data_IF_417142845906
#
_entry.id   IF_417142845906
#
_cell.length_a   1.000
_cell.length_b   1.000
_cell.length_c   1.000
_cell.angle_alpha   90.00
_cell.angle_beta   90.00
_cell.angle_gamma   90.00
#
_symmetry.space_group_name_H-M   'P 1'
#
loop_
_entity.id
_entity.type
_entity.pdbx_description
1 polymer ?
#
# COMPACT_ATOMS: atom_id res chain seq x y z
N UNK A 1 -14.89 -7.09 -31.30
CA UNK A 1 -14.35 -5.02 -31.03
C UNK A 1 -12.75 -5.28 -30.76
N UNK A 2 -12.29 -4.42 -31.73
CA UNK A 2 -10.48 -4.57 -31.37
C UNK A 2 -10.40 -3.52 -30.28
N UNK A 3 -10.62 -3.56 -29.25
CA UNK A 3 -10.06 -2.58 -27.70
C UNK A 3 -8.60 -2.22 -28.48
N UNK A 4 -8.47 -1.00 -29.02
CA UNK A 4 -7.35 -0.55 -29.43
C UNK A 4 -6.62 0.09 -27.80
N UNK A 5 -6.38 -0.43 -27.24
CA UNK A 5 -5.65 0.09 -25.40
C UNK A 5 -4.55 1.35 -26.31
N UNK A 6 -5.38 2.31 -26.88
CA UNK A 6 -4.52 3.48 -27.42
C UNK A 6 -3.48 4.00 -26.20
N UNK A 7 -2.28 3.31 -26.32
CA UNK A 7 -1.07 3.89 -24.86
C UNK A 7 -0.62 5.38 -25.74
N UNK A 8 -1.88 5.94 -25.01
CA UNK A 8 -0.81 7.52 -24.78
C UNK A 8 0.19 7.48 -23.73
N UNK A 9 1.19 6.25 -23.16
CA UNK A 9 2.21 6.96 -22.63
C UNK A 9 3.29 6.54 -24.25
N UNK A 10 3.87 7.97 -23.76
CA UNK A 10 5.34 8.15 -25.22
C UNK A 10 5.75 7.14 -24.36
N UNK A 11 6.48 6.63 -25.05
CA UNK A 11 7.50 5.94 -24.67
C UNK A 11 9.17 6.11 -23.71
N UNK A 12 8.97 7.39 -23.63
CA UNK A 12 9.73 8.27 -22.75
C UNK A 12 9.13 8.57 -21.42
N UNK A 13 8.28 8.61 -20.74
CA UNK A 13 7.44 8.16 -19.69
C UNK A 13 7.62 6.75 -18.50
N UNK A 14 7.81 5.58 -19.31
CA UNK A 14 7.47 4.12 -19.47
C UNK A 14 8.94 3.57 -18.73
N UNK A 15 10.22 4.80 -18.92
CA UNK A 15 11.43 4.14 -18.42
C UNK A 15 11.54 4.74 -16.99
N UNK A 16 10.86 5.84 -16.67
CA UNK A 16 11.26 6.85 -15.47
C UNK A 16 10.87 5.99 -14.21
N UNK A 17 12.12 6.25 -12.96
CA UNK A 17 11.34 5.82 -12.51
C UNK A 17 10.52 6.64 -11.52
N UNK A 18 9.19 6.31 -10.98
CA UNK A 18 8.17 6.69 -10.30
C UNK A 18 8.68 7.80 -9.13
N UNK A 19 7.91 9.18 -9.23
CA UNK A 19 8.37 10.02 -7.86
C UNK A 19 7.85 8.99 -6.67
N UNK A 20 8.85 9.26 -5.80
CA UNK A 20 7.93 8.60 -4.24
C UNK A 20 6.91 9.35 -3.66
N UNK A 21 6.72 10.33 -3.78
CA UNK A 21 5.33 10.99 -3.52
C UNK A 21 4.38 10.56 -3.92
N UNK A 22 4.56 10.19 -5.56
CA UNK A 22 3.43 10.24 -6.15
C UNK A 22 2.97 8.56 -5.86
N UNK A 23 3.76 7.60 -5.48
CA UNK A 23 4.05 6.00 -5.41
C UNK A 23 3.03 5.87 -3.97
N UNK A 24 3.63 6.83 -2.72
CA UNK A 24 2.97 7.03 -1.28
C UNK A 24 1.39 7.86 -1.60
N UNK A 25 1.04 8.58 -2.37
CA UNK A 25 0.00 8.83 -2.47
C UNK A 25 -0.74 7.54 -2.66
N UNK A 26 -0.61 7.16 -3.88
CA UNK A 26 -1.58 6.25 -4.35
C UNK A 26 -1.60 5.09 -3.51
N UNK A 27 -0.87 5.02 -2.51
CA UNK A 27 -0.46 3.95 -1.09
C UNK A 27 -1.73 4.62 -0.40
N UNK A 28 -1.48 5.69 0.33
CA UNK A 28 -2.36 6.27 0.95
C UNK A 28 -4.22 6.33 0.34
N UNK A 29 -4.49 6.76 -0.61
CA UNK A 29 -5.23 6.55 -1.47
C UNK A 29 -6.03 5.29 -1.74
N UNK A 30 -5.22 3.86 -2.07
CA UNK A 30 -5.37 2.80 -1.83
C UNK A 30 -6.46 2.09 -0.35
N UNK A 31 -5.37 2.73 0.89
CA UNK A 31 -5.65 2.36 1.97
C UNK A 31 -6.93 2.85 2.25
N UNK A 32 -7.37 3.94 1.96
CA UNK A 32 -8.74 4.89 1.76
C UNK A 32 -9.98 4.14 1.47
N UNK A 33 -9.43 3.48 0.25
CA UNK A 33 -10.61 3.17 -0.83
C UNK A 33 -10.59 1.67 -0.39
N UNK A 34 -9.63 0.89 0.44
CA UNK A 34 -9.99 -0.29 0.77
C UNK A 34 -10.10 -0.37 2.43
N UNK A 35 -10.22 0.83 3.29
CA UNK A 35 -10.87 1.03 4.28
C UNK A 35 -12.26 1.36 4.32
N UNK A 36 -12.53 1.68 3.51
CA UNK A 36 -14.12 2.32 3.51
C UNK A 36 -15.19 1.04 2.26
N UNK A 37 -14.04 0.28 1.72
CA UNK A 37 -14.78 -1.16 1.24
C UNK A 37 -15.04 -1.92 2.24
N UNK A 38 -14.14 -2.29 3.06
CA UNK A 38 -14.24 -3.12 4.45
C UNK A 38 -15.45 -2.68 5.11
N UNK A 39 -15.81 -1.49 5.59
CA UNK A 39 -16.18 -0.77 6.69
C UNK A 39 -17.67 -1.39 5.78
N UNK A 40 -17.77 -0.79 4.79
CA UNK A 40 -19.14 -1.10 3.80
C UNK A 40 -19.55 -2.39 4.02
N UNK A 41 -18.80 -3.67 3.32
CA UNK A 41 -19.05 -5.49 4.01
C UNK A 41 -19.80 -5.09 5.14
N UNK A 42 -18.69 -5.23 6.03
CA UNK A 42 -18.81 -5.25 8.35
C UNK A 42 -20.41 -4.94 8.24
N UNK A 43 -20.59 -3.41 7.25
CA UNK A 43 -21.74 -2.98 7.56
C UNK A 43 -22.90 -3.30 6.95
N UNK A 44 -22.85 -4.52 6.07
CA UNK A 44 -23.78 -5.27 5.45
C UNK A 44 -23.75 -6.23 5.83
N UNK A 45 -23.08 -7.24 6.51
CA UNK A 45 -22.62 -8.65 6.90
C UNK A 45 -22.98 -8.84 8.20
N UNK A 46 -22.58 -7.58 9.16
CA UNK A 46 -23.10 -7.28 10.25
C UNK A 46 -22.13 -7.89 11.02
N UNK A 47 -21.05 -8.54 10.92
CA UNK A 47 -20.05 -9.45 11.22
C UNK A 47 -18.64 -8.81 11.77
N UNK A 48 -17.82 -8.12 12.37
CA UNK A 48 -16.39 -7.95 12.30
C UNK A 48 -15.63 -8.61 11.76
N UNK A 49 -14.94 -8.31 10.56
CA UNK A 49 -13.97 -9.75 10.23
C UNK A 49 -12.57 -9.52 10.84
N UNK A 50 -12.23 -10.47 11.63
CA UNK A 50 -10.88 -10.78 12.01
C UNK A 50 -10.07 -10.81 11.11
N UNK A 51 -8.98 -10.10 11.41
CA UNK A 51 -8.07 -10.10 10.31
C UNK A 51 -7.88 -8.55 8.97
N UNK A 52 -8.78 -7.92 9.16
CA UNK A 52 -9.10 -6.47 8.31
C UNK A 52 -7.68 -5.49 8.49
N UNK A 53 -6.78 -5.41 9.59
CA UNK A 53 -5.85 -4.81 9.82
C UNK A 53 -4.80 -5.33 9.08
N UNK A 54 -4.52 -6.54 8.83
CA UNK A 54 -3.61 -7.33 7.87
C UNK A 54 -3.96 -7.41 6.25
N UNK A 55 -4.95 -7.48 5.99
CA UNK A 55 -5.48 -7.20 4.52
C UNK A 55 -5.62 -5.67 3.91
N UNK A 56 -5.70 -4.48 4.89
CA UNK A 56 -5.54 -3.32 5.02
C UNK A 56 -4.27 -2.98 4.92
N UNK A 57 -3.40 -3.35 4.64
CA UNK A 57 -1.67 -3.36 4.12
C UNK A 57 -1.48 -3.91 2.96
N UNK A 58 -1.99 -5.53 3.34
CA UNK A 58 -1.55 -6.37 2.23
C UNK A 58 -2.22 -6.29 0.27
N UNK A 59 -3.13 -5.47 0.46
CA UNK A 59 -4.23 -5.15 -0.66
C UNK A 59 -4.29 -3.90 -1.01
N UNK A 60 -3.52 -2.74 -0.45
CA UNK A 60 -3.35 -1.96 -1.00
C UNK A 60 -1.67 -1.70 -1.72
N UNK A 61 -0.67 -2.02 -0.67
CA UNK A 61 0.49 -2.38 -1.18
C UNK A 61 0.38 -3.39 -2.79
N UNK A 62 0.06 -4.22 -2.52
CA UNK A 62 -0.03 -5.33 -3.82
C UNK A 62 -0.70 -4.50 -5.17
N UNK A 63 -1.76 -3.69 -4.92
CA UNK A 63 -2.91 -3.31 -6.06
C UNK A 63 -1.44 -1.82 -6.78
N UNK A 64 -0.77 -1.29 -5.79
CA UNK A 64 0.21 -0.40 -6.04
C UNK A 64 1.06 -0.90 -6.41
N UNK A 65 1.68 -2.00 -6.21
CA UNK A 65 2.64 -2.34 -7.12
C UNK A 65 2.09 -2.88 -8.47
N UNK A 66 1.17 -3.64 -8.21
CA UNK A 66 0.63 -3.87 -9.64
C UNK A 66 0.55 -2.87 -11.09
N UNK A 67 -0.01 -1.79 -9.95
CA UNK A 67 -0.01 -0.66 -11.20
C UNK A 67 1.23 -0.11 -11.81
N UNK A 68 1.84 -0.01 -10.80
CA UNK A 68 3.81 0.96 -11.25
C UNK A 68 4.29 -0.47 -12.08
N UNK A 69 4.13 -1.50 -11.63
CA UNK A 69 4.54 -2.97 -12.65
C UNK A 69 3.91 -2.75 -14.11
N UNK A 70 2.66 -2.77 -14.44
CA UNK A 70 1.91 -2.75 -15.13
C UNK A 70 2.63 -1.39 -16.37
N UNK A 71 2.94 0.07 -15.98
CA UNK A 71 2.88 0.64 -16.22
C UNK A 71 4.13 1.10 -16.41
N UNK A 72 5.32 0.69 -15.71
CA UNK A 72 6.53 1.01 -16.20
C UNK A 72 7.34 -0.06 -16.80
N UNK A 73 6.71 -0.99 -16.89
CA UNK A 73 7.39 -2.49 -17.43
C UNK A 73 8.66 -3.08 -16.84
N UNK A 74 9.04 -1.88 -15.34
CA UNK A 74 10.61 -2.46 -14.93
C UNK A 74 9.86 -2.29 -13.51
N UNK A 75 11.05 -3.80 -12.71
CA UNK A 75 10.65 -2.98 -10.84
C UNK A 75 11.24 -1.68 -10.45
N UNK A 76 10.50 -1.17 -9.37
CA UNK A 76 10.97 0.01 -8.73
C UNK A 76 12.32 -0.15 -8.22
N UNK A 77 13.07 0.99 -8.07
CA UNK A 77 14.43 1.20 -7.49
C UNK A 77 14.38 0.45 -5.80
N UNK A 78 15.03 -0.37 -5.57
CA UNK A 78 14.77 -0.39 -4.15
C UNK A 78 14.18 0.74 -3.13
N UNK A 79 15.58 1.62 -3.17
CA UNK A 79 15.34 3.00 -2.33
C UNK A 79 13.95 3.70 -2.89
N UNK A 80 13.25 3.66 -3.50
CA UNK A 80 12.18 4.43 -3.93
C UNK A 80 11.04 3.96 -2.88
N UNK A 81 10.71 2.32 -3.28
CA UNK A 81 10.14 1.17 -2.44
C UNK A 81 10.07 1.78 -0.96
N UNK A 82 11.37 1.61 -0.11
CA UNK A 82 11.31 1.56 1.18
C UNK A 82 10.68 3.20 1.38
N UNK A 83 11.19 4.09 0.81
CA UNK A 83 10.98 5.70 0.80
C UNK A 83 9.31 5.43 0.88
N UNK A 84 8.79 5.20 -0.38
CA UNK A 84 7.25 4.69 -0.37
C UNK A 84 6.52 4.27 0.91
N UNK A 85 7.12 3.00 1.27
CA UNK A 85 6.60 2.29 1.96
C UNK A 85 6.78 3.13 3.56
N UNK A 86 7.68 3.69 4.01
CA UNK A 86 7.76 4.03 5.21
C UNK A 86 7.41 5.65 5.29
N UNK A 87 7.11 6.38 4.39
CA UNK A 87 6.12 7.37 4.41
C UNK A 87 4.53 7.15 4.07
N UNK A 88 3.74 5.84 3.95
CA UNK A 88 2.88 5.25 3.73
C UNK A 88 2.90 4.98 5.29
N UNK A 89 3.26 4.53 6.05
CA UNK A 89 2.93 4.32 7.58
C UNK A 89 3.11 5.01 8.04
N UNK A 90 4.39 6.82 7.80
CA UNK A 90 4.16 7.33 9.07
C UNK A 90 2.60 8.24 8.64
N UNK A 91 2.48 7.95 7.44
CA UNK A 91 1.40 9.07 7.10
C UNK A 91 0.24 8.12 8.04
N UNK A 92 0.16 6.98 8.05
CA UNK A 92 -0.68 5.96 8.84
C UNK A 92 -0.49 6.31 9.85
N UNK A 93 0.35 6.59 10.83
CA UNK A 93 0.17 6.85 12.21
C UNK A 93 0.11 8.03 12.20
N UNK A 94 0.23 9.31 11.35
CA UNK A 94 -0.57 10.45 11.93
C UNK A 94 -2.26 10.54 11.85
N UNK A 95 -2.34 10.04 10.69
CA UNK A 95 -3.78 9.84 10.72
C UNK A 95 -4.75 8.68 12.03
N UNK A 96 -3.52 8.04 12.62
CA UNK A 96 -4.30 7.07 13.82
C UNK A 96 -4.12 8.40 15.06
N UNK A 97 -2.50 8.98 15.04
CA UNK A 97 -3.22 9.63 16.30
C UNK A 97 -3.72 10.71 16.11
N UNK A 98 -4.56 11.74 15.11
CA UNK A 98 -5.28 12.25 14.70
C UNK A 98 -6.53 11.82 15.45
N UNK A 99 -7.20 10.74 15.25
CA UNK A 99 -8.15 9.68 15.63
C UNK A 99 -8.16 9.70 17.13
N UNK A 100 -6.71 9.17 17.69
CA UNK A 100 -7.01 8.94 19.07
C UNK A 100 -7.43 10.53 19.63
N UNK A 101 -6.53 11.46 19.33
CA UNK A 101 -6.83 12.38 19.51
C UNK A 101 -8.06 13.18 19.54
N UNK A 102 -9.04 13.18 18.36
CA UNK A 102 -10.76 13.25 18.54
C UNK A 102 -11.39 12.21 19.28
N UNK A 103 -10.65 11.38 19.97
CA UNK A 103 -11.47 10.60 21.06
C UNK A 103 -11.05 10.78 22.61
N UNK A 104 -10.17 12.05 22.66
CA UNK A 104 -9.81 12.53 23.75
C UNK A 104 -8.52 11.30 24.38
N UNK A 105 -8.37 10.89 23.99
CA UNK A 105 -7.49 9.81 24.06
C UNK A 105 -5.94 10.14 23.88
N UNK A 106 -4.90 10.54 24.69
CA UNK A 106 -3.92 10.78 24.33
C UNK A 106 -2.37 9.39 23.86
N UNK A 107 -1.91 9.82 22.66
CA UNK A 107 -1.22 8.61 22.07
C UNK A 107 -0.21 8.22 23.36
N UNK A 108 0.28 9.61 23.86
CA UNK A 108 1.54 9.40 25.23
C UNK A 108 0.94 8.76 26.35
N UNK A 109 -0.34 8.56 26.52
CA UNK A 109 -0.56 7.73 27.43
C UNK A 109 -1.14 6.53 27.32
N UNK A 110 -1.36 6.07 26.20
CA UNK A 110 -1.38 4.89 25.65
C UNK A 110 -0.08 3.71 25.69
N UNK A 111 1.06 5.00 25.18
CA UNK A 111 2.56 4.28 25.13
C UNK A 111 2.67 4.17 26.24
N UNK A 112 2.17 4.94 27.34
CA UNK A 112 2.72 5.21 28.69
C UNK A 112 2.00 3.33 30.00
N UNK A 113 0.75 3.14 28.74
CA UNK A 113 -0.31 2.42 29.78
C UNK A 113 0.73 1.05 28.85
N UNK A 114 0.74 0.81 28.13
CA UNK A 114 1.25 -0.17 27.50
C UNK A 114 2.82 -0.95 28.11
N UNK A 115 3.20 0.06 28.55
CA UNK A 115 4.66 0.05 28.52
C UNK A 115 5.90 -0.81 28.39
N UNK A 116 6.02 -2.10 28.73
CA UNK A 116 7.19 -2.86 28.18
C UNK A 116 6.76 -3.15 27.13
N UNK A 117 5.51 -3.90 26.84
CA UNK A 117 4.57 -4.13 25.79
C UNK A 117 4.61 -3.44 24.45
N UNK A 118 5.24 -2.15 24.53
CA UNK A 118 5.21 -0.88 23.48
C UNK A 118 6.54 -1.44 22.39
N UNK A 119 7.33 -2.44 22.93
CA UNK A 119 8.53 -2.67 22.08
C UNK A 119 8.19 -3.53 21.38
N UNK A 120 7.43 -4.93 21.85
CA UNK A 120 7.00 -5.92 20.73
C UNK A 120 6.16 -5.22 20.02
N UNK A 121 4.99 -3.95 20.04
CA UNK A 121 4.41 -3.57 18.85
C UNK A 121 4.94 -2.85 17.98
N UNK A 122 6.21 -1.90 18.41
CA UNK A 122 7.36 -1.48 17.84
C UNK A 122 7.67 -2.67 16.71
N UNK A 123 8.39 -3.76 17.08
CA UNK A 123 9.11 -5.00 16.31
C UNK A 123 8.03 -5.62 15.30
N UNK A 124 6.55 -5.74 15.68
CA UNK A 124 5.72 -6.15 15.11
C UNK A 124 5.50 -5.13 13.96
N UNK A 125 5.13 -3.64 14.16
CA UNK A 125 5.40 -2.86 12.91
C UNK A 125 6.40 -2.93 11.94
N UNK A 126 7.80 -2.96 12.43
CA UNK A 126 8.51 -3.15 11.76
C UNK A 126 8.93 -4.43 10.72
N UNK A 127 8.11 -5.38 11.20
CA UNK A 127 7.95 -6.96 10.50
C UNK A 127 7.12 -6.48 9.23
N UNK A 128 5.97 -5.58 9.84
CA UNK A 128 5.05 -4.94 8.75
C UNK A 128 5.22 -4.28 7.62
N UNK A 129 6.24 -3.79 7.70
CA UNK A 129 7.10 -2.32 7.34
C UNK A 129 7.73 -3.65 6.11
N UNK A 130 8.37 -4.78 6.52
CA UNK A 130 9.52 -5.40 5.98
C UNK A 130 8.30 -6.35 4.65
N UNK A 131 7.38 -6.80 5.35
CA UNK A 131 6.35 -7.88 4.53
C UNK A 131 5.48 -6.92 3.50
N UNK A 132 4.75 -5.04 3.48
CA UNK A 132 4.71 -4.28 2.63
C UNK A 132 5.46 -4.11 1.40
N UNK A 133 6.75 -4.43 1.96
CA UNK A 133 8.00 -3.62 1.20
C UNK A 133 7.90 -4.97 -0.05
N UNK A 134 8.27 -6.37 0.44
CA UNK A 134 7.97 -7.10 -0.36
C UNK A 134 6.69 -7.59 -1.18
N UNK A 135 5.18 -7.38 -0.81
CA UNK A 135 4.33 -7.41 -1.46
C UNK A 135 4.11 -6.40 -2.52
N UNK A 136 4.45 -5.42 -2.40
CA UNK A 136 4.98 -4.14 -3.21
C UNK A 136 5.63 -4.58 -4.27
N UNK A 137 6.92 -5.46 -3.86
CA UNK A 137 7.56 -5.71 -5.23
C UNK A 137 6.88 -7.05 -5.72
N UNK A 138 6.22 -7.80 -5.00
CA UNK A 138 5.59 -8.79 -5.71
C UNK A 138 4.66 -8.68 -6.50
N UNK A 139 3.55 -8.12 -6.28
CA UNK A 139 2.91 -7.37 -7.33
C UNK A 139 3.15 -6.53 -8.67
N UNK A 140 4.69 -5.74 -8.37
CA UNK A 140 5.19 -5.35 -9.50
C UNK A 140 5.63 -6.33 -10.48
N UNK A 141 6.60 -7.53 -9.87
CA UNK A 141 6.91 -8.89 -10.85
C UNK A 141 5.65 -9.04 -11.34
N UNK A 142 4.40 -9.63 -10.69
CA UNK A 142 3.11 -10.28 -11.26
C UNK A 142 2.80 -9.16 -12.46
N UNK A 143 2.79 -8.02 -12.23
CA UNK A 143 2.37 -7.18 -13.42
C UNK A 143 3.28 -7.05 -14.34
N UNK A 144 4.48 -7.06 -14.53
CA UNK A 144 5.27 -7.21 -15.40
C UNK A 144 5.47 -8.23 -16.18
N UNK A 145 5.20 -10.19 -15.19
CA UNK A 145 4.91 -10.53 -16.44
C UNK A 145 3.65 -10.91 -17.23
N UNK A 146 2.89 -10.18 -16.71
CA UNK A 146 1.73 -10.13 -17.25
C UNK A 146 1.68 -9.48 -18.63
N UNK A 147 2.14 -8.44 -18.16
CA UNK A 147 2.61 -7.44 -19.57
C UNK A 147 3.84 -7.93 -20.52
N UNK A 148 4.55 -8.45 -19.98
CA UNK A 148 5.04 -9.23 -20.70
C UNK A 148 4.86 -10.81 -22.01
N UNK A 149 3.83 -11.56 -21.51
CA UNK A 149 2.84 -12.36 -21.63
C UNK A 149 2.05 -11.68 -22.79
N UNK A 150 1.83 -10.96 -22.71
CA UNK A 150 0.90 -9.84 -24.07
C UNK A 150 1.46 -9.33 -24.81
N UNK A 151 2.67 -9.15 -24.54
CA UNK A 151 3.34 -8.88 -25.53
C UNK A 151 4.07 -10.26 -26.70
N UNK A 152 4.03 -11.01 -25.57
CA UNK A 152 4.22 -12.10 -26.82
C UNK A 152 3.15 -12.87 -27.41
N UNK A 153 1.84 -12.70 -27.49
CA UNK A 153 0.71 -13.09 -27.80
C UNK A 153 -0.28 -12.19 -28.84
N UNK A 154 0.74 -11.29 -29.15
CA UNK A 154 0.45 -10.16 -30.26
C UNK A 154 1.26 -10.17 -31.70
#
# INVERSE_FOLDING_TARGET
>A
MKVELKNNYSESEINQPPSVLLVTSLLCLASVCWAALLLAIEYIVGIEMSGTGFLSTLIPAMSVGYYFGYKTGDVMPSKTRWYAVLLWTLASLVVFSLILMSLDISPFYLLSELGGVSIFIAIIMLITIGIAYLILKSGEKMAIRVLLKAKESQ
#
